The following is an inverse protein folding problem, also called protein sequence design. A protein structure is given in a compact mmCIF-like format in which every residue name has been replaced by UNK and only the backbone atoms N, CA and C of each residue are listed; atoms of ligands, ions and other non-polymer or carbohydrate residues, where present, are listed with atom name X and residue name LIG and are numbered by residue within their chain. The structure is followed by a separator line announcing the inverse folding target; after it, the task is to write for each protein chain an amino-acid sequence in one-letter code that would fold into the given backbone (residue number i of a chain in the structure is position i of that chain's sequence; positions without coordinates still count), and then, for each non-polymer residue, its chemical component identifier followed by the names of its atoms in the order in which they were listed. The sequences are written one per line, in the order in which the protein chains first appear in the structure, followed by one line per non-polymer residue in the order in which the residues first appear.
data_IF_643130554862
#
_entry.id   IF_643130554862
#
_cell.length_a   1.000
_cell.length_b   1.000
_cell.length_c   1.000
_cell.angle_alpha   90.00
_cell.angle_beta   90.00
_cell.angle_gamma   90.00
#
_symmetry.space_group_name_H-M   'P 1'
#
loop_
_entity.id
_entity.type
_entity.pdbx_description
1 polymer ?
#
# COMPACT_ATOMS: atom_id res chain seq x y z
N UNK A 1 -18.78 -32.19 18.14
CA UNK A 1 -18.00 -31.87 19.39
C UNK A 1 -16.76 -30.91 18.99
N UNK A 2 -16.55 -30.00 19.60
CA UNK A 2 -15.74 -28.96 19.66
C UNK A 2 -14.55 -29.33 20.28
N UNK A 3 -13.52 -29.44 18.68
CA UNK A 3 -12.43 -29.36 19.10
C UNK A 3 -11.45 -28.37 19.86
N UNK A 4 -10.78 -28.54 20.71
CA UNK A 4 -10.26 -27.84 21.76
C UNK A 4 -8.91 -27.19 20.78
N UNK A 5 -8.71 -25.93 20.52
CA UNK A 5 -7.71 -25.46 19.78
C UNK A 5 -6.50 -25.80 20.91
N UNK A 6 -5.83 -26.77 20.07
CA UNK A 6 -4.18 -27.23 19.87
C UNK A 6 -3.05 -25.97 20.66
N UNK A 7 -2.84 -26.19 21.49
CA UNK A 7 -2.01 -24.64 21.92
C UNK A 7 -0.65 -24.93 21.00
N UNK A 8 -0.09 -23.89 20.60
CA UNK A 8 0.99 -24.68 19.68
C UNK A 8 2.27 -24.69 19.95
N UNK A 9 3.23 -25.87 19.46
CA UNK A 9 4.38 -26.23 19.93
C UNK A 9 5.44 -25.02 19.97
N UNK A 10 6.45 -25.76 20.77
CA UNK A 10 7.75 -24.97 21.21
C UNK A 10 8.46 -24.55 19.60
N UNK A 11 7.91 -25.55 18.66
CA UNK A 11 9.08 -25.35 17.39
C UNK A 11 8.04 -24.40 16.64
N UNK A 12 6.89 -24.18 16.80
CA UNK A 12 6.25 -23.08 15.66
C UNK A 12 6.31 -21.52 16.30
N UNK A 13 6.97 -21.52 17.99
CA UNK A 13 7.09 -19.99 18.49
C UNK A 13 8.40 -19.72 17.60
N UNK A 14 9.48 -20.91 16.91
CA UNK A 14 10.56 -20.32 16.09
C UNK A 14 10.17 -20.32 14.47
N UNK A 15 8.55 -20.50 14.05
CA UNK A 15 8.90 -20.03 12.59
C UNK A 15 8.94 -18.85 12.27
N UNK A 16 9.25 -18.18 10.95
CA UNK A 16 8.77 -17.03 10.55
C UNK A 16 7.49 -16.18 10.22
N UNK A 17 7.31 -15.40 11.60
CA UNK A 17 5.88 -14.72 11.27
C UNK A 17 5.38 -14.64 9.99
N UNK A 18 6.04 -14.56 9.23
CA UNK A 18 5.88 -14.15 7.99
C UNK A 18 4.88 -15.91 7.06
N UNK A 19 5.60 -16.78 7.55
CA UNK A 19 4.31 -18.01 7.45
C UNK A 19 3.10 -18.04 8.35
N UNK A 20 2.98 -17.44 8.91
CA UNK A 20 2.04 -17.63 10.05
C UNK A 20 0.42 -16.74 10.07
N UNK A 21 0.60 -15.93 9.33
CA UNK A 21 -0.58 -15.04 8.76
C UNK A 21 -0.46 -14.16 7.48
N UNK A 22 -1.32 -14.22 6.80
CA UNK A 22 -1.55 -13.73 5.86
C UNK A 22 -1.56 -12.00 5.79
N UNK A 23 -1.20 -10.70 4.90
CA UNK A 23 -1.15 -9.66 4.97
C UNK A 23 -2.53 -9.09 5.78
N UNK A 24 -3.18 -8.31 6.55
CA UNK A 24 -4.00 -7.87 6.96
C UNK A 24 -4.25 -6.59 6.65
N UNK A 25 -5.15 -6.49 6.34
CA UNK A 25 -6.32 -4.88 5.67
C UNK A 25 -6.23 -4.11 7.32
N UNK A 26 -5.94 -2.96 7.43
CA UNK A 26 -6.42 -1.62 8.01
C UNK A 26 -7.94 -0.79 8.06
N UNK A 27 -8.57 -0.49 8.92
CA UNK A 27 -8.73 -1.06 10.05
C UNK A 27 -9.01 -2.55 10.45
N UNK A 28 -8.45 -3.02 11.80
CA UNK A 28 -8.46 -4.40 12.36
C UNK A 28 -10.06 -4.31 12.44
N UNK A 29 -11.07 -6.03 11.37
CA UNK A 29 -11.88 -6.47 11.78
C UNK A 29 -12.10 -6.88 13.52
N UNK A 30 -13.10 -7.33 13.68
CA UNK A 30 -12.48 -8.30 15.32
C UNK A 30 -12.00 -9.68 15.21
N UNK A 31 -12.28 -10.38 13.57
CA UNK A 31 -12.25 -11.58 13.39
C UNK A 31 -10.50 -11.70 13.19
N UNK A 32 -9.75 -10.17 12.27
CA UNK A 32 -8.41 -9.95 12.36
C UNK A 32 -7.61 -9.67 14.08
N UNK A 33 -8.68 -8.72 14.29
CA UNK A 33 -7.88 -8.36 15.73
C UNK A 33 -7.41 -9.48 16.75
N UNK A 34 -8.55 -10.76 16.91
CA UNK A 34 -8.35 -12.07 17.46
C UNK A 34 -6.90 -12.83 16.41
N UNK A 35 -6.71 -12.61 15.46
CA UNK A 35 -5.69 -13.49 14.84
C UNK A 35 -4.33 -12.66 15.01
N UNK A 36 -4.21 -11.28 15.19
CA UNK A 36 -2.87 -10.65 15.31
C UNK A 36 -2.59 -11.01 17.00
N UNK A 37 -3.51 -11.27 17.96
CA UNK A 37 -3.31 -11.02 19.15
C UNK A 37 -2.74 -12.59 19.46
N UNK A 38 -3.61 -13.26 19.05
CA UNK A 38 -2.83 -15.02 18.65
C UNK A 38 -1.59 -14.96 18.21
N UNK A 39 -1.24 -14.51 17.22
CA UNK A 39 -0.06 -14.39 16.77
C UNK A 39 0.83 -13.66 17.56
N UNK A 40 0.63 -12.57 18.51
CA UNK A 40 1.57 -11.95 18.86
C UNK A 40 1.93 -12.96 20.15
N UNK A 41 0.49 -14.02 20.68
CA UNK A 41 1.03 -14.95 22.36
C UNK A 41 1.68 -14.59 22.90
N UNK A 42 1.59 -13.05 23.13
CA UNK A 42 2.43 -12.46 24.67
C UNK A 42 3.60 -11.99 24.71
N UNK A 43 4.01 -12.25 23.34
CA UNK A 43 6.00 -11.90 22.95
C UNK A 43 5.33 -10.28 23.17
N UNK A 44 6.60 -9.73 23.84
CA UNK A 44 7.07 -8.19 23.72
C UNK A 44 6.59 -8.30 22.59
N UNK A 45 5.93 -6.82 22.12
CA UNK A 45 5.80 -6.59 20.87
C UNK A 45 5.87 -4.67 20.31
N UNK A 46 7.35 -4.10 19.51
CA UNK A 46 6.98 -2.83 18.84
C UNK A 46 5.61 -2.97 18.13
N UNK A 47 5.15 -1.73 18.50
CA UNK A 47 4.09 -1.06 17.52
C UNK A 47 4.76 0.22 16.74
N UNK A 48 5.28 0.38 15.58
CA UNK A 48 5.36 1.17 14.62
C UNK A 48 4.15 1.78 14.02
N UNK A 49 3.64 2.92 14.78
CA UNK A 49 2.59 3.75 14.08
C UNK A 49 2.96 4.89 13.10
N UNK A 50 2.87 5.17 11.79
CA UNK A 50 3.08 5.95 11.54
C UNK A 50 1.73 7.02 10.46
N UNK A 51 0.75 6.14 11.26
CA UNK A 51 -1.05 6.92 10.41
C UNK A 51 -0.87 8.13 11.51
N UNK A 52 -1.46 8.94 11.47
CA UNK A 52 -1.71 10.24 12.13
C UNK A 52 -3.68 9.77 12.30
N UNK A 53 -3.62 10.40 13.10
CA UNK A 53 -5.40 9.96 13.41
C UNK A 53 -5.83 8.58 14.26
N UNK A 54 -4.47 7.50 14.28
CA UNK A 54 -4.37 6.62 15.16
C UNK A 54 -4.55 6.26 16.46
N UNK A 55 -5.15 6.18 17.96
CA UNK A 55 -4.43 6.48 18.60
C UNK A 55 -3.71 5.35 18.77
N UNK A 56 -1.79 5.67 18.60
CA UNK A 56 -1.00 4.20 19.06
C UNK A 56 -1.29 3.72 20.28
N UNK A 57 -1.01 4.51 21.11
CA UNK A 57 -0.96 4.05 22.30
C UNK A 57 -2.11 3.21 23.07
N UNK A 58 -3.32 3.39 22.58
CA UNK A 58 -4.19 2.76 23.01
C UNK A 58 -4.16 1.10 21.71
N UNK A 59 -4.03 1.39 20.82
CA UNK A 59 -3.40 0.19 20.18
C UNK A 59 -2.88 -0.52 20.35
N UNK A 60 -1.73 -0.08 20.61
CA UNK A 60 -0.47 -0.80 21.70
C UNK A 60 -0.70 -1.55 22.97
N UNK A 61 -1.60 -0.81 23.88
CA UNK A 61 -2.34 -1.58 25.02
C UNK A 61 -3.29 -2.59 24.31
N UNK A 62 -4.08 -2.22 23.74
CA UNK A 62 -5.08 -3.55 23.09
C UNK A 62 -3.86 -4.26 23.15
N UNK A 63 -2.75 -4.55 21.67
CA UNK A 63 -2.11 -5.63 21.31
C UNK A 63 -1.22 -6.32 22.47
N UNK A 64 -0.91 -5.70 23.57
CA UNK A 64 -0.56 -6.26 24.40
C UNK A 64 1.50 -5.80 24.13
N UNK A 65 1.85 -4.44 23.45
CA UNK A 65 2.92 -4.04 22.99
C UNK A 65 3.41 -2.37 23.04
N UNK A 66 4.16 -1.75 22.87
CA UNK A 66 4.45 -0.65 22.68
C UNK A 66 4.52 0.25 21.53
N UNK A 67 3.88 1.52 21.72
CA UNK A 67 3.97 2.04 20.60
C UNK A 67 5.19 3.22 20.15
N UNK A 68 5.57 2.98 19.16
CA UNK A 68 6.55 3.48 18.60
C UNK A 68 6.33 4.37 17.07
N UNK A 69 6.55 5.80 16.86
CA UNK A 69 6.48 6.58 15.78
C UNK A 69 7.74 6.76 14.63
N UNK A 70 8.48 6.22 14.88
CA UNK A 70 9.44 6.19 14.38
C UNK A 70 10.48 4.45 14.52
N UNK A 71 11.01 4.09 13.03
CA UNK A 71 11.86 2.70 13.54
C UNK A 71 13.03 2.76 13.91
N UNK A 72 13.58 4.12 14.48
CA UNK A 72 15.13 4.31 15.23
C UNK A 72 14.92 4.17 16.59
N UNK A 73 13.56 4.80 17.04
CA UNK A 73 13.29 4.53 18.65
C UNK A 73 13.09 3.29 19.00
N UNK A 74 13.12 1.92 18.44
CA UNK A 74 13.11 0.50 18.44
C UNK A 74 14.48 0.17 18.97
N UNK A 75 14.24 -0.27 20.37
CA UNK A 75 15.62 -1.36 20.48
C UNK A 75 14.77 -2.65 20.57
N UNK A 76 15.20 -3.35 19.52
CA UNK A 76 14.69 -4.39 18.93
C UNK A 76 15.49 -5.61 20.30
N UNK A 77 16.33 -4.86 21.39
CA UNK A 77 16.78 -6.25 22.28
C UNK A 77 15.73 -6.28 22.83
N UNK A 78 14.49 -5.37 23.14
CA UNK A 78 13.16 -5.46 23.95
C UNK A 78 11.95 -6.27 23.16
N UNK A 79 12.21 -6.59 22.05
CA UNK A 79 11.19 -7.23 21.23
C UNK A 79 11.40 -8.07 20.69
N UNK A 80 9.92 -8.82 20.36
CA UNK A 80 10.46 -10.42 19.86
C UNK A 80 9.71 -10.28 18.35
N UNK A 81 8.94 -9.52 18.67
CA UNK A 81 8.24 -9.09 17.43
C UNK A 81 7.89 -7.47 16.64
N UNK A 82 7.32 -7.40 15.36
CA UNK A 82 7.30 -5.89 15.25
C UNK A 82 6.27 -5.80 14.41
N UNK A 83 5.17 -5.00 14.98
CA UNK A 83 3.92 -4.82 13.94
C UNK A 83 3.73 -3.52 13.46
N UNK A 84 3.42 -3.37 12.28
CA UNK A 84 3.74 -2.26 11.66
C UNK A 84 1.89 -1.65 11.34
N UNK A 85 1.97 -0.21 11.23
CA UNK A 85 0.91 0.55 10.93
C UNK A 85 1.24 1.40 9.75
N UNK A 86 1.96 0.99 9.14
CA UNK A 86 2.86 2.18 7.71
C UNK A 86 2.21 1.42 6.23
N UNK A 87 2.83 2.38 5.28
CA UNK A 87 2.10 1.85 3.66
C UNK A 87 3.83 1.91 3.22
N UNK A 88 4.90 1.43 3.92
CA UNK A 88 5.70 0.97 3.79
C UNK A 88 6.57 -0.34 3.91
N UNK A 89 7.19 -1.42 3.00
CA UNK A 89 7.69 -2.57 3.08
C UNK A 89 8.81 -2.32 3.69
N UNK A 90 8.46 -2.34 5.22
CA UNK A 90 9.84 -2.91 6.35
C UNK A 90 10.46 -4.14 6.42
N UNK A 91 11.56 -3.90 6.65
CA UNK A 91 12.59 -5.18 7.26
C UNK A 91 12.65 -4.65 8.66
N UNK A 92 12.88 -5.85 9.60
CA UNK A 92 13.63 -5.58 11.02
C UNK A 92 14.34 -7.30 11.44
N UNK A 93 15.06 -6.79 12.32
CA UNK A 93 15.92 -8.12 13.08
C UNK A 93 14.96 -8.93 13.96
N UNK A 94 13.66 -8.37 13.53
CA UNK A 94 12.71 -9.59 14.82
C UNK A 94 11.70 -9.75 13.01
N UNK A 95 10.49 -10.47 13.33
CA UNK A 95 9.73 -11.12 12.19
C UNK A 95 8.52 -9.93 12.42
N UNK A 96 8.06 -9.55 11.26
CA UNK A 96 6.67 -8.23 10.49
C UNK A 96 5.65 -8.74 10.87
N UNK A 97 4.98 -8.30 11.22
CA UNK A 97 3.28 -8.20 11.16
C UNK A 97 3.05 -7.31 10.56
N UNK A 98 2.92 -6.72 9.23
CA UNK A 98 2.07 -5.68 8.91
C UNK A 98 0.58 -5.53 8.61
N UNK A 99 0.21 -4.32 9.25
CA UNK A 99 -1.38 -4.01 8.92
C UNK A 99 -1.05 -3.37 8.23
N UNK A 100 -1.63 -3.06 6.90
CA UNK A 100 -1.80 -2.31 5.76
C UNK A 100 -2.80 -1.39 5.60
N UNK A 101 -2.49 0.01 5.84
CA UNK A 101 -3.59 0.94 5.90
C UNK A 101 -3.22 1.59 4.46
N UNK A 102 -5.12 1.01 4.10
CA UNK A 102 -5.37 1.59 2.61
C UNK A 102 -5.24 3.40 2.41
N UNK A 103 -4.13 3.51 2.25
CA UNK A 103 -3.71 4.86 1.49
C UNK A 103 -2.76 5.49 0.85
N UNK A 104 -2.38 4.17 -0.06
CA UNK A 104 -1.84 4.82 -1.11
C UNK A 104 -3.08 4.88 -2.14
N UNK A 105 -2.91 6.40 -2.92
CA UNK A 105 -3.24 6.51 -4.07
C UNK A 105 -2.75 6.34 -5.45
N UNK A 106 -2.58 5.24 -6.08
CA UNK A 106 -1.71 5.09 -7.15
C UNK A 106 -2.48 5.54 -8.40
N UNK A 107 -1.87 6.65 -9.11
CA UNK A 107 -2.08 7.22 -11.10
C UNK A 107 -1.47 6.46 -11.73
N UNK A 108 -1.92 5.99 -12.58
CA UNK A 108 -1.83 4.67 -13.50
C UNK A 108 -2.16 4.95 -15.27
N UNK A 109 -1.37 5.12 -16.10
CA UNK A 109 -1.48 5.19 -17.60
C UNK A 109 -0.42 3.87 -18.62
N UNK A 110 -1.59 3.79 -19.27
CA UNK A 110 -0.86 2.40 -20.70
C UNK A 110 -1.11 2.82 -21.83
N UNK A 111 0.02 1.85 -22.72
CA UNK A 111 -0.60 1.68 -24.34
C UNK A 111 -1.66 0.80 -23.63
N UNK A 112 -2.51 0.79 -25.15
CA UNK A 112 -3.84 -0.22 -25.16
C UNK A 112 -3.73 -1.59 -25.22
N UNK A 113 -4.27 -2.35 -24.97
CA UNK A 113 -3.93 -3.85 -25.25
C UNK A 113 -3.05 -4.51 -24.17
N UNK A 114 -2.40 -3.43 -23.07
CA UNK A 114 -1.30 -3.90 -22.67
C UNK A 114 -1.31 -5.51 -21.54
N UNK A 115 -0.96 -6.47 -21.90
CA UNK A 115 -0.98 -7.68 -21.17
C UNK A 115 -1.36 -7.20 -19.46
N UNK A 116 -2.57 -7.67 -18.87
CA UNK A 116 -2.67 -7.84 -17.60
C UNK A 116 -1.75 -8.00 -16.47
N UNK A 117 -1.01 -9.33 -16.53
CA UNK A 117 0.10 -10.35 -15.71
C UNK A 117 1.11 -9.46 -15.76
N UNK A 118 1.75 -9.10 -17.16
CA UNK A 118 2.67 -8.27 -17.14
C UNK A 118 2.91 -7.17 -16.56
N UNK A 119 1.84 -6.68 -17.02
CA UNK A 119 1.56 -4.79 -16.14
C UNK A 119 1.86 -5.11 -14.54
N UNK A 120 0.52 -5.53 -14.58
CA UNK A 120 0.43 -6.08 -12.85
C UNK A 120 1.71 -6.45 -11.78
N UNK A 121 2.78 -7.51 -12.82
CA UNK A 121 3.89 -7.37 -12.17
C UNK A 121 4.75 -6.48 -11.80
N UNK A 122 5.29 -6.02 -13.09
CA UNK A 122 5.94 -4.51 -13.32
C UNK A 122 5.45 -3.60 -12.45
N UNK A 123 4.46 -3.25 -12.52
CA UNK A 123 3.60 -1.79 -11.52
C UNK A 123 4.22 -2.47 -10.05
N UNK A 124 3.94 -3.73 -9.42
CA UNK A 124 3.76 -4.19 -7.80
C UNK A 124 5.74 -3.91 -7.62
N UNK A 125 5.93 -4.12 -8.83
CA UNK A 125 8.17 -4.17 -8.56
C UNK A 125 8.52 -2.82 -8.52
N UNK A 126 7.60 -1.79 -9.19
CA UNK A 126 8.26 -0.19 -8.97
C UNK A 126 7.22 -0.11 -7.91
N UNK A 127 6.48 0.16 -7.08
CA UNK A 127 5.89 -0.31 -6.09
C UNK A 127 7.03 -0.41 -4.81
N UNK A 128 7.23 -1.89 -4.78
CA UNK A 128 8.18 -2.40 -4.14
C UNK A 128 9.61 -2.08 -3.80
N UNK A 129 10.16 -1.60 -5.28
CA UNK A 129 11.57 -0.87 -5.39
C UNK A 129 11.18 0.36 -5.03
N UNK A 130 10.33 1.40 -4.60
CA UNK A 130 10.34 2.77 -3.92
C UNK A 130 10.20 2.09 -2.79
N UNK A 131 9.90 1.41 -2.00
CA UNK A 131 9.51 1.15 -0.65
C UNK A 131 8.41 1.02 -0.34
N UNK A 132 6.96 1.25 -1.33
CA UNK A 132 5.69 0.51 -0.87
C UNK A 132 5.29 -0.18 -1.00
N UNK A 133 4.08 -0.60 0.03
CA UNK A 133 3.45 -1.95 -0.34
C UNK A 133 1.96 -1.84 -1.13
N UNK A 134 1.95 -2.78 -2.10
CA UNK A 134 0.84 -3.11 -2.78
C UNK A 134 -0.18 -3.35 -2.00
N UNK A 135 -0.41 -4.03 -0.88
CA UNK A 135 -1.27 -3.97 0.05
C UNK A 135 -2.25 -2.72 0.62
N UNK A 136 -1.23 -1.63 0.72
CA UNK A 136 -1.72 -0.29 0.89
C UNK A 136 -2.16 0.56 -0.10
N UNK A 137 -2.38 0.01 -1.11
CA UNK A 137 -3.14 0.27 -2.03
C UNK A 137 -4.68 1.04 -2.22
N UNK A 138 -5.36 1.92 -1.85
CA UNK A 138 -6.70 2.09 -1.50
C UNK A 138 -7.46 2.55 -3.27
N UNK A 139 -6.58 3.55 -3.99
CA UNK A 139 -7.40 3.42 -5.39
C UNK A 139 -6.04 3.56 -6.50
N UNK A 140 -6.54 2.86 -7.65
CA UNK A 140 -6.16 3.06 -9.00
C UNK A 140 -6.70 3.72 -9.54
N UNK A 141 -5.62 5.24 -9.85
CA UNK A 141 -6.65 6.23 -10.79
C UNK A 141 -6.27 6.13 -12.23
N UNK A 142 -6.86 7.15 -13.20
CA UNK A 142 -6.75 7.12 -14.36
C UNK A 142 -7.16 7.50 -15.19
N UNK A 143 -7.24 8.31 -16.21
CA UNK A 143 -7.95 9.11 -17.30
C UNK A 143 -9.17 8.74 -17.32
N UNK A 144 -10.38 9.55 -17.70
CA UNK A 144 -11.38 8.94 -18.27
C UNK A 144 -11.45 8.14 -19.55
N UNK A 145 -10.70 7.82 -20.65
CA UNK A 145 -10.27 7.53 -21.83
C UNK A 145 -9.76 6.31 -21.64
N UNK A 146 -9.19 6.18 -20.57
CA UNK A 146 -8.80 4.79 -19.81
C UNK A 146 -8.93 3.76 -18.70
N UNK A 147 -10.73 4.51 -18.78
CA UNK A 147 -11.70 3.86 -17.90
C UNK A 147 -11.66 2.35 -18.51
N UNK A 148 -12.15 2.05 -19.39
CA UNK A 148 -12.49 1.21 -19.94
C UNK A 148 -11.25 -0.04 -19.84
N UNK A 149 -9.67 -0.01 -19.10
CA UNK A 149 -8.31 -0.37 -19.76
C UNK A 149 -8.37 -1.90 -18.71
N UNK A 150 -8.50 -3.30 -19.58
CA UNK A 150 -8.50 -4.43 -18.57
C UNK A 150 -7.80 -4.68 -17.89
N UNK A 151 -6.52 -4.12 -18.24
CA UNK A 151 -5.25 -4.25 -17.57
C UNK A 151 -5.11 -3.45 -16.14
N UNK A 152 -6.12 -2.16 -16.06
CA UNK A 152 -6.18 -1.63 -15.09
C UNK A 152 -6.98 -1.61 -14.12
N UNK A 153 -8.25 -1.99 -14.16
CA UNK A 153 -9.67 -2.76 -13.98
C UNK A 153 -9.22 -4.03 -12.89
N UNK A 154 -8.48 -4.91 -13.85
CA UNK A 154 -7.75 -6.32 -13.06
C UNK A 154 -6.83 -6.20 -12.00
N UNK A 155 -6.32 -5.32 -12.51
CA UNK A 155 -4.65 -4.97 -11.42
C UNK A 155 -5.40 -4.26 -10.05
N UNK A 156 -6.51 -2.97 -10.10
CA UNK A 156 -7.31 -2.79 -9.23
C UNK A 156 -8.21 -3.92 -8.00
N UNK A 157 -9.15 -4.31 -8.81
CA UNK A 157 -9.39 -5.75 -8.29
C UNK A 157 -8.41 -6.70 -8.02
N UNK A 158 -7.26 -7.08 -8.40
CA UNK A 158 -6.80 -7.70 -7.45
C UNK A 158 -6.16 -7.27 -6.30
N UNK A 159 -5.43 -5.69 -6.36
CA UNK A 159 -5.49 -5.11 -5.34
C UNK A 159 -6.35 -5.11 -4.22
N UNK A 160 -7.37 -5.53 -4.30
CA UNK A 160 -9.12 -4.90 -3.79
C UNK A 160 -9.26 -3.51 -3.59
N UNK A 161 -8.63 -2.80 -4.40
CA UNK A 161 -8.31 -1.28 -4.50
C UNK A 161 -9.79 -0.41 -5.54
N UNK A 162 -9.72 0.20 -5.10
CA UNK A 162 -11.03 1.33 -5.69
C UNK A 162 -10.56 1.45 -7.35
N UNK A 163 -11.04 1.77 -7.87
CA UNK A 163 -10.48 2.06 -9.51
C UNK A 163 -11.32 3.01 -9.71
N UNK A 164 -11.09 4.45 -10.30
CA UNK A 164 -11.29 6.15 -10.11
C UNK A 164 -10.38 6.21 -11.70
N UNK A 165 -11.80 6.74 -12.91
CA UNK A 165 -11.51 7.32 -14.11
C UNK A 165 -11.74 8.99 -13.80
N UNK A 166 -10.74 9.71 -14.00
CA UNK A 166 -10.80 11.05 -13.46
C UNK A 166 -11.00 11.51 -14.87
N UNK A 167 -11.71 12.78 -15.10
CA UNK A 167 -11.82 13.67 -16.14
C UNK A 167 -10.43 14.78 -16.42
N UNK A 168 -10.34 15.25 -17.66
CA UNK A 168 -9.68 16.06 -18.19
C UNK A 168 -9.33 17.35 -17.00
N UNK A 169 -10.77 17.77 -16.64
CA UNK A 169 -10.66 19.14 -15.55
C UNK A 169 -9.98 18.78 -14.34
N UNK A 170 -10.72 17.52 -13.46
CA UNK A 170 -9.81 16.75 -12.33
C UNK A 170 -8.80 16.84 -12.80
N UNK A 171 -8.06 16.46 -13.80
CA UNK A 171 -6.22 16.41 -13.79
C UNK A 171 -5.38 17.21 -13.93
N UNK A 172 -6.37 18.44 -14.78
CA UNK A 172 -5.74 20.03 -15.01
C UNK A 172 -5.54 21.14 -13.81
N UNK A 173 -6.73 20.26 -13.07
CA UNK A 173 -6.55 20.99 -11.33
C UNK A 173 -5.48 20.69 -10.23
N UNK A 174 -4.39 19.37 -11.07
CA UNK A 174 -3.77 18.86 -10.41
C UNK A 174 -2.58 18.16 -10.92
N UNK A 175 -1.96 19.21 -11.28
CA UNK A 175 -0.73 19.44 -12.16
C UNK A 175 0.33 17.92 -12.27
N UNK A 176 0.55 18.05 -11.14
CA UNK A 176 1.98 17.58 -10.39
C UNK A 176 3.07 18.26 -10.89
N UNK A 177 4.45 17.88 -10.35
CA UNK A 177 5.70 18.36 -10.66
C UNK A 177 6.14 17.94 -12.33
N UNK A 178 5.28 17.22 -12.90
CA UNK A 178 6.44 16.67 -14.34
C UNK A 178 5.63 17.08 -15.02
N UNK A 179 5.79 18.32 -16.16
CA UNK A 179 5.90 18.77 -17.32
C UNK A 179 6.08 17.73 -18.19
N UNK A 180 4.84 16.72 -18.44
CA UNK A 180 5.40 15.25 -19.70
C UNK A 180 5.07 16.40 -21.31
N UNK A 181 6.03 16.82 -22.01
CA UNK A 181 5.78 17.31 -23.00
C UNK A 181 5.16 16.75 -24.09
N UNK A 182 5.36 15.15 -24.18
CA UNK A 182 3.97 14.43 -25.02
C UNK A 182 2.75 14.70 -24.95
N UNK A 183 2.01 14.40 -23.63
CA UNK A 183 1.01 14.30 -22.84
C UNK A 183 0.39 15.98 -23.33
N UNK A 184 1.21 16.96 -23.06
CA UNK A 184 0.93 18.21 -23.08
C UNK A 184 0.53 18.64 -24.67
N UNK A 185 1.42 17.93 -25.61
CA UNK A 185 1.61 18.01 -27.07
C UNK A 185 0.04 16.89 -27.60
N UNK A 186 -0.39 16.38 -27.22
CA UNK A 186 -1.59 15.28 -27.47
C UNK A 186 -2.67 15.69 -26.79
N UNK A 187 -3.01 16.14 -25.32
CA UNK A 187 -4.10 16.77 -24.58
C UNK A 187 -3.49 17.68 -23.97
N UNK A 188 -3.04 18.55 -24.19
CA UNK A 188 -3.49 19.47 -23.58
C UNK A 188 -2.77 19.75 -21.83
N UNK A 189 -2.30 18.19 -21.55
CA UNK A 189 -2.54 18.11 -20.03
C UNK A 189 -1.77 17.41 -19.11
N UNK A 190 -0.72 17.82 -17.93
CA UNK A 190 -0.02 17.56 -17.20
C UNK A 190 0.17 15.48 -17.44
N UNK A 191 1.07 15.13 -16.75
CA UNK A 191 1.68 13.47 -16.59
C UNK A 191 0.38 13.10 -15.83
N UNK A 192 -0.63 12.39 -16.97
CA UNK A 192 -1.84 11.84 -16.45
C UNK A 192 -1.53 11.06 -15.30
N UNK A 193 -0.66 10.66 -14.55
CA UNK A 193 -0.46 9.12 -13.38
C UNK A 193 -0.11 10.59 -12.22
N UNK A 194 0.54 11.09 -12.43
CA UNK A 194 0.94 12.09 -11.52
C UNK A 194 -0.10 12.84 -10.83
N UNK A 195 -0.94 12.96 -11.92
CA UNK A 195 -2.76 14.00 -11.55
C UNK A 195 -3.52 13.43 -11.43
N UNK A 196 -3.78 12.44 -11.28
CA UNK A 196 -4.50 10.97 -11.25
C UNK A 196 -4.44 11.17 -9.71
N UNK A 197 -2.91 10.45 -9.34
CA UNK A 197 -2.88 10.19 -8.00
C UNK A 197 -2.50 11.57 -6.96
N UNK A 198 -2.55 12.15 -7.33
CA UNK A 198 -2.83 13.81 -6.81
C UNK A 198 -4.34 14.05 -6.51
N UNK A 199 -5.42 14.13 -7.56
CA UNK A 199 -6.74 14.14 -7.22
C UNK A 199 -7.24 13.16 -6.34
N UNK A 200 -7.28 12.18 -6.64
CA UNK A 200 -7.75 10.74 -6.02
C UNK A 200 -6.92 10.56 -4.53
N UNK A 201 -6.09 11.49 -3.97
CA UNK A 201 -5.45 11.60 -2.63
C UNK A 201 -5.90 13.04 -2.40
N UNK A 202 -6.21 13.45 -2.81
CA UNK A 202 -6.68 14.81 -2.19
C UNK A 202 -5.22 15.39 -1.51
N UNK A 203 -3.95 15.25 -2.52
CA UNK A 203 -3.00 15.64 -2.04
C UNK A 203 -2.17 16.79 -2.57
N UNK A 204 -0.80 17.52 -2.14
CA UNK A 204 -0.83 18.37 -2.91
C UNK A 204 0.92 17.96 -2.89
N UNK A 205 1.24 16.75 -2.91
CA UNK A 205 2.97 16.14 -3.22
C UNK A 205 2.62 14.27 -3.36
N UNK A 206 3.27 14.55 -4.02
CA UNK A 206 3.65 12.90 -4.61
C UNK A 206 4.54 12.15 -3.34
N UNK A 207 4.49 10.49 -2.99
CA UNK A 207 5.23 9.71 -2.46
C UNK A 207 6.45 9.10 -3.32
N UNK A 208 5.80 8.83 -4.76
CA UNK A 208 6.74 8.23 -5.94
C UNK A 208 6.46 9.39 -6.94
N UNK A 209 6.82 9.97 -7.65
CA UNK A 209 6.78 10.65 -8.96
C UNK A 209 7.23 9.82 -10.33
N UNK A 210 6.35 10.27 -11.46
CA UNK A 210 6.13 9.51 -12.29
C UNK A 210 7.30 8.30 -12.39
N UNK A 211 6.68 7.18 -12.58
CA UNK A 211 7.92 6.09 -12.99
C UNK A 211 7.07 5.62 -14.20
N UNK A 212 8.32 5.06 -15.14
CA UNK A 212 7.76 4.66 -16.33
C UNK A 212 8.09 3.49 -16.76
N UNK A 213 7.80 2.64 -17.19
CA UNK A 213 8.39 0.94 -17.53
C UNK A 213 7.92 0.57 -19.15
N UNK A 214 8.94 -0.06 -20.02
CA UNK A 214 8.71 -0.63 -21.00
C UNK A 214 8.01 -2.10 -20.89
N UNK A 215 7.07 -2.85 -21.49
CA UNK A 215 6.99 -4.70 -21.77
C UNK A 215 7.34 -4.46 -22.99
N UNK A 216 6.84 -6.00 -23.40
CA UNK A 216 7.15 -7.06 -24.22
C UNK A 216 5.91 -6.32 -25.03
N UNK A 217 6.68 -6.63 -26.90
CA UNK A 217 5.31 -6.10 -27.44
C UNK A 217 5.19 -4.42 -27.90
N UNK A 218 6.09 -3.88 -27.13
CA UNK A 218 6.08 -2.29 -27.61
C UNK A 218 5.37 -1.65 -26.42
N UNK A 219 4.79 -2.47 -25.26
CA UNK A 219 4.11 -1.86 -24.41
C UNK A 219 4.76 -0.76 -23.72
N UNK A 220 3.83 0.01 -22.67
CA UNK A 220 4.61 0.82 -21.84
C UNK A 220 3.64 1.41 -20.66
N UNK A 221 4.20 1.10 -19.41
CA UNK A 221 2.76 1.94 -18.62
C UNK A 221 3.37 3.40 -17.92
N UNK A 222 2.94 3.68 -16.85
CA UNK A 222 3.71 4.62 -16.14
C UNK A 222 2.76 4.82 -14.91
N UNK A 223 3.33 5.04 -13.60
CA UNK A 223 2.85 5.20 -12.67
C UNK A 223 3.17 6.29 -11.84
N UNK A 224 2.69 6.44 -10.41
CA UNK A 224 2.92 8.04 -9.59
C UNK A 224 2.08 7.52 -8.65
N UNK A 225 2.58 7.62 -7.42
CA UNK A 225 2.10 7.64 -5.52
C UNK A 225 2.03 8.89 -5.42
N UNK A 226 0.60 8.69 -4.65
CA UNK A 226 0.76 9.88 -3.02
C UNK A 226 -0.35 8.95 -2.30
N UNK A 227 0.06 9.90 -1.05
CA UNK A 227 -0.21 9.36 0.28
C UNK A 227 -1.81 9.92 0.35
N UNK A 228 -3.21 9.57 0.66
CA UNK A 228 -4.27 10.60 0.68
C UNK A 228 -3.99 11.55 1.82
N UNK A 229 -4.63 12.27 1.58
CA UNK A 229 -4.55 13.34 2.67
C UNK A 229 -5.69 13.12 4.23
N UNK A 230 -5.27 13.48 5.06
CA UNK A 230 -5.94 12.73 5.99
C UNK A 230 -7.29 13.49 5.98
N UNK A 231 -8.62 12.76 6.33
CA UNK A 231 -9.50 13.50 6.93
C UNK A 231 -9.20 14.39 8.03
N UNK A 232 -9.70 15.65 7.84
CA UNK A 232 -9.63 16.56 9.30
C UNK A 232 -10.54 16.45 10.07
#
# INVERSE_FOLDING_TARGET
MCGSPTLPTAEEFRMPLAAVMPPVAWPLSPQHDAAVLHALARRPAALLVELAGVDAPGLAHRLGGVAFTRLDDIDFTRFDVLVTLTWRALSAPVPVVPLWPRVLCVGAGCTGGIPPDAFAASAEAILRAAGLAPQAVAVVATTARRAAEPALQAWAQGLGAGFVACDDATLAAHPGPTRSTYVQARHGLPGIAEAAALATANAGTLLLPRQKARLPGGHHHTLAVARRAEAA
#
